data_IF_543379371077
#
_entry.id   IF_543379371077
#
_cell.length_a   1.000
_cell.length_b   1.000
_cell.length_c   1.000
_cell.angle_alpha   90.00
_cell.angle_beta   90.00
_cell.angle_gamma   90.00
#
_symmetry.space_group_name_H-M   'P 1'
#
loop_
_entity.id
_entity.type
_entity.pdbx_description
1 polymer ?
#
# COMPACT_ATOMS: atom_id res chain seq x y z
N UNK A 1 -7.51 -9.00 -4.10
CA UNK A 1 -6.55 -9.32 -4.51
C UNK A 1 -6.72 -10.74 -4.98
N UNK A 2 -5.83 -10.69 -6.16
CA UNK A 2 -5.93 -11.51 -6.70
C UNK A 2 -4.87 -13.10 -6.62
N UNK A 3 -6.27 -13.69 -6.78
CA UNK A 3 -5.87 -15.70 -6.33
C UNK A 3 -5.94 -16.54 -7.53
N UNK A 4 -5.47 -16.46 -8.60
CA UNK A 4 -5.60 -16.91 -9.77
C UNK A 4 -7.04 -16.66 -10.83
N UNK A 5 -7.93 -15.61 -10.61
CA UNK A 5 -9.07 -15.61 -11.05
C UNK A 5 -8.27 -15.55 -12.92
N UNK A 6 -9.50 -15.95 -14.02
CA UNK A 6 -9.49 -15.59 -15.22
C UNK A 6 -9.87 -14.00 -15.53
N UNK A 7 -8.11 -13.09 -15.94
CA UNK A 7 -8.63 -11.52 -15.77
C UNK A 7 -9.60 -11.68 -16.51
N UNK A 8 -9.56 -11.77 -18.26
CA UNK A 8 -10.48 -11.71 -19.28
C UNK A 8 -11.61 -11.72 -18.70
N UNK A 9 -12.40 -13.08 -18.27
CA UNK A 9 -13.57 -13.19 -17.41
C UNK A 9 -13.69 -11.90 -16.26
N UNK A 10 -13.22 -11.71 -15.38
CA UNK A 10 -13.83 -10.99 -14.40
C UNK A 10 -13.90 -9.67 -14.71
N UNK A 11 -12.73 -9.48 -15.39
CA UNK A 11 -12.92 -7.74 -16.60
C UNK A 11 -14.29 -8.35 -17.17
N UNK A 12 -14.97 -8.95 -18.03
CA UNK A 12 -15.98 -9.24 -18.66
C UNK A 12 -17.36 -8.89 -17.67
N UNK A 13 -17.13 -9.61 -16.51
CA UNK A 13 -18.01 -9.33 -15.63
C UNK A 13 -18.06 -8.07 -14.74
N UNK A 14 -17.11 -7.27 -14.65
CA UNK A 14 -16.61 -5.97 -14.55
C UNK A 14 -17.58 -4.75 -15.67
N UNK A 15 -16.93 -5.09 -16.85
CA UNK A 15 -18.08 -4.40 -17.52
C UNK A 15 -19.81 -4.50 -17.36
N UNK A 16 -19.93 -5.73 -17.32
CA UNK A 16 -21.28 -6.00 -17.89
C UNK A 16 -22.09 -5.55 -16.20
N UNK A 17 -21.40 -5.31 -15.47
CA UNK A 17 -21.96 -4.76 -14.35
C UNK A 17 -21.48 -2.79 -14.13
N UNK A 18 -21.12 -3.00 -14.81
CA UNK A 18 -20.81 -0.84 -15.24
C UNK A 18 -20.14 -0.57 -13.84
N UNK A 19 -19.53 -1.16 -13.17
CA UNK A 19 -18.73 -0.98 -11.61
C UNK A 19 -17.26 -0.87 -11.68
N UNK A 20 -16.57 -0.93 -12.89
CA UNK A 20 -15.07 -0.52 -13.23
C UNK A 20 -14.66 0.28 -12.55
N UNK A 21 -15.61 1.54 -12.17
CA UNK A 21 -14.74 2.72 -10.98
C UNK A 21 -14.45 2.76 -9.75
N UNK A 22 -15.16 1.15 -9.36
CA UNK A 22 -15.36 1.15 -8.09
C UNK A 22 -14.70 -0.02 -7.64
N UNK A 23 -14.11 -0.71 -8.77
CA UNK A 23 -13.32 -2.13 -8.54
C UNK A 23 -11.72 -1.55 -8.38
N UNK A 24 -10.72 -2.45 -7.63
CA UNK A 24 -9.75 -2.00 -7.53
C UNK A 24 -8.95 -3.50 -7.64
N UNK A 25 -7.88 -3.71 -8.48
CA UNK A 25 -7.17 -5.48 -8.46
C UNK A 25 -6.22 -5.18 -7.85
N UNK A 26 -5.68 -6.07 -6.87
CA UNK A 26 -4.59 -5.84 -6.10
C UNK A 26 -3.75 -6.84 -6.26
N UNK A 27 -2.21 -6.78 -6.15
CA UNK A 27 -1.39 -7.63 -6.39
C UNK A 27 0.01 -7.27 -6.35
N UNK A 28 0.68 -7.85 -5.87
CA UNK A 28 2.35 -7.85 -5.82
C UNK A 28 2.76 -7.80 -7.47
N UNK A 29 2.47 -8.75 -8.39
CA UNK A 29 2.82 -8.84 -9.82
C UNK A 29 2.23 -7.19 -10.67
N UNK A 30 3.28 -6.32 -10.63
CA UNK A 30 3.13 -5.76 -11.93
C UNK A 30 2.51 -5.53 -13.06
N UNK A 31 3.29 -6.58 -13.58
CA UNK A 31 2.84 -7.20 -15.00
C UNK A 31 1.20 -7.22 -15.01
N UNK A 32 0.78 -8.02 -13.92
CA UNK A 32 -0.35 -8.10 -13.76
C UNK A 32 -1.67 -7.06 -13.71
N UNK A 33 -1.04 -6.45 -13.07
CA UNK A 33 -1.72 -4.78 -13.05
C UNK A 33 -1.96 -3.90 -14.40
N UNK A 34 -0.77 -3.47 -14.76
CA UNK A 34 -0.80 -3.62 -16.33
C UNK A 34 -1.33 -4.27 -16.91
N UNK A 35 -1.43 -5.72 -17.21
CA UNK A 35 -2.73 -6.34 -17.94
C UNK A 35 -4.06 -5.96 -17.90
N UNK A 36 -4.32 -5.40 -16.44
CA UNK A 36 -5.73 -5.29 -16.01
C UNK A 36 -6.33 -4.00 -16.38
N UNK A 37 -5.13 -3.03 -16.27
CA UNK A 37 -5.36 -2.06 -16.92
C UNK A 37 -5.44 -1.82 -18.25
N UNK A 38 -4.90 -2.73 -19.00
CA UNK A 38 -5.59 -3.02 -20.61
C UNK A 38 -6.95 -3.61 -20.55
N UNK A 39 -7.36 -4.11 -20.05
CA UNK A 39 -8.50 -4.36 -19.91
C UNK A 39 -9.64 -3.32 -19.65
N UNK A 40 -9.48 -2.93 -18.29
CA UNK A 40 -10.58 -1.90 -17.83
C UNK A 40 -9.46 -0.81 -17.30
N UNK A 41 -9.18 0.05 -18.43
CA UNK A 41 -8.85 1.16 -18.22
C UNK A 41 -9.39 2.57 -16.98
N UNK A 42 -11.16 1.85 -17.04
CA UNK A 42 -11.26 2.90 -15.77
C UNK A 42 -11.13 2.22 -14.45
N UNK A 43 -10.62 1.21 -13.98
CA UNK A 43 -10.88 0.66 -12.83
C UNK A 43 -9.38 0.97 -11.98
N UNK A 44 -9.50 0.81 -10.86
CA UNK A 44 -7.99 0.76 -10.04
C UNK A 44 -7.05 -0.18 -9.73
N UNK A 45 -6.28 -0.16 -9.54
CA UNK A 45 -4.85 -1.48 -9.25
C UNK A 45 -4.36 -0.57 -7.60
N UNK A 46 -3.85 -1.93 -7.06
CA UNK A 46 -2.52 -1.63 -5.78
C UNK A 46 -1.43 -2.54 -6.10
N UNK A 47 -0.46 -1.84 -6.12
CA UNK A 47 0.65 -2.74 -5.62
C UNK A 47 1.04 -2.87 -4.56
N UNK A 48 0.71 -4.34 -4.11
CA UNK A 48 1.40 -4.30 -2.44
C UNK A 48 2.53 -5.26 -2.58
N UNK A 49 3.56 -4.71 -1.76
CA UNK A 49 5.00 -4.63 -1.37
C UNK A 49 5.20 -5.35 0.19
N UNK A 50 5.49 -6.82 0.30
CA UNK A 50 5.92 -7.09 1.19
C UNK A 50 7.62 -7.09 1.01
N UNK A 51 8.04 -7.89 2.43
CA UNK A 51 9.35 -8.54 2.20
C UNK A 51 10.21 -7.57 3.41
N UNK A 52 11.79 -7.25 3.01
CA UNK A 52 12.44 -6.19 3.25
C UNK A 52 12.84 -5.01 3.00
N UNK A 53 13.06 -4.16 3.51
CA UNK A 53 13.33 -2.53 2.55
C UNK A 53 14.44 -2.93 1.70
N UNK A 54 15.32 -3.66 1.25
CA UNK A 54 15.96 -3.98 0.23
C UNK A 54 15.32 -4.81 -0.72
N UNK A 55 14.12 -5.59 -0.58
CA UNK A 55 13.44 -6.28 -1.89
C UNK A 55 11.96 -4.83 -1.84
N UNK A 56 12.10 -4.27 -1.33
CA UNK A 56 10.84 -2.96 -1.46
C UNK A 56 11.27 -2.03 -2.30
N UNK A 57 12.76 -1.79 -1.82
CA UNK A 57 13.78 -0.69 -3.14
C UNK A 57 13.75 -1.48 -4.43
N UNK A 58 14.12 -2.59 -4.65
CA UNK A 58 14.56 -3.09 -5.34
C UNK A 58 12.79 -3.19 -6.62
N UNK A 59 11.50 -3.44 -5.63
CA UNK A 59 10.51 -3.07 -6.36
C UNK A 59 9.97 -1.90 -6.68
N UNK A 60 10.55 -1.03 -5.84
CA UNK A 60 10.27 0.64 -6.52
C UNK A 60 11.26 0.79 -7.84
N UNK A 61 12.15 0.19 -7.71
CA UNK A 61 13.14 0.72 -9.02
C UNK A 61 12.65 -0.25 -10.17
N UNK A 62 12.33 -1.61 -9.86
CA UNK A 62 11.37 -2.14 -11.08
C UNK A 62 10.06 -1.27 -11.44
N UNK A 63 9.31 -0.45 -10.84
CA UNK A 63 8.35 0.16 -10.81
C UNK A 63 8.59 1.34 -11.62
N UNK A 64 9.95 2.14 -11.24
CA UNK A 64 10.13 3.68 -12.28
C UNK A 64 10.81 2.96 -13.08
N UNK A 65 11.12 2.20 -14.12
CA UNK A 65 11.43 1.62 -14.75
C UNK A 65 10.19 1.38 -16.11
N UNK A 66 8.80 1.80 -15.73
CA UNK A 66 7.99 1.32 -16.20
C UNK A 66 7.42 2.41 -16.29
N UNK A 67 7.87 4.00 -15.42
CA UNK A 67 7.31 4.68 -15.11
C UNK A 67 5.76 4.39 -14.34
N UNK A 68 6.06 3.30 -13.36
CA UNK A 68 4.41 3.24 -12.39
C UNK A 68 3.56 2.84 -13.19
N UNK A 69 3.50 2.12 -14.61
CA UNK A 69 2.24 1.95 -15.17
C UNK A 69 1.43 1.05 -14.67
N UNK A 70 -0.15 1.69 -14.96
CA UNK A 70 -0.75 0.98 -14.21
C UNK A 70 -0.70 0.78 -13.03
N UNK A 71 -0.26 1.44 -11.56
CA UNK A 71 -0.27 1.08 -10.95
C UNK A 71 -1.35 3.10 -9.97
N UNK A 72 -2.47 2.77 -9.53
CA UNK A 72 -3.18 3.99 -9.18
C UNK A 72 -2.89 3.90 -7.72
N UNK A 73 -2.72 2.86 -6.74
CA UNK A 73 -2.39 2.58 -5.42
C UNK A 73 -1.15 1.99 -5.42
N UNK A 74 -0.57 2.05 -4.31
CA UNK A 74 0.76 1.38 -3.51
C UNK A 74 0.21 1.16 -2.44
N UNK A 75 0.85 0.28 -1.89
CA UNK A 75 1.01 -0.18 -0.19
C UNK A 75 2.22 -1.03 0.16
N UNK A 76 3.02 -0.44 1.23
CA UNK A 76 4.36 -1.08 1.62
C UNK A 76 3.74 -2.14 2.85
N UNK A 77 4.55 -2.88 2.94
CA UNK A 77 3.97 -3.76 4.55
C UNK A 77 4.86 -3.09 5.22
N UNK A 78 4.37 -2.69 6.74
CA UNK A 78 5.07 -1.99 7.58
C UNK A 78 5.30 -3.26 8.38
N UNK A 79 6.66 -3.87 9.05
CA UNK A 79 6.66 -5.11 10.07
C UNK A 79 7.23 -4.77 10.98
N UNK A 80 6.69 -5.29 12.28
CA UNK A 80 7.10 -4.74 13.72
C UNK A 80 8.15 -5.65 14.23
N UNK A 81 9.00 -5.15 15.04
CA UNK A 81 10.04 -6.16 16.21
C UNK A 81 9.47 -7.33 16.01
N UNK A 82 9.96 -8.67 16.20
CA UNK A 82 9.89 -10.07 16.32
C UNK A 82 9.76 -10.98 14.82
N UNK A 83 8.43 -9.89 14.05
CA UNK A 83 8.83 -10.24 12.76
C UNK A 83 9.52 -9.78 11.49
N UNK A 84 10.09 -8.68 11.92
CA UNK A 84 11.13 -8.17 10.59
C UNK A 84 12.65 -8.81 11.00
N UNK A 85 12.76 -8.73 9.87
CA UNK A 85 14.34 -9.62 9.96
C UNK A 85 15.37 -8.50 9.60
N UNK A 86 14.85 -6.67 9.75
CA UNK A 86 15.98 -5.71 9.16
C UNK A 86 15.23 -4.50 9.14
N UNK A 87 15.04 -4.73 10.77
CA UNK A 87 14.92 -2.85 11.32
C UNK A 87 16.31 -1.94 11.79
N UNK A 88 16.05 -1.34 11.16
CA UNK A 88 17.60 -0.33 11.21
C UNK A 88 17.31 0.08 12.85
N UNK A 89 18.60 0.47 13.18
CA UNK A 89 19.21 0.88 14.88
C UNK A 89 17.71 2.24 14.62
N UNK A 90 17.12 2.35 15.89
CA UNK A 90 16.41 3.60 16.35
C UNK A 90 15.03 3.52 15.43
N UNK A 91 14.82 2.63 14.61
CA UNK A 91 13.46 2.68 13.79
C UNK A 91 12.31 1.70 14.80
N UNK A 92 11.48 2.12 14.86
CA UNK A 92 10.58 1.36 15.44
C UNK A 92 9.85 -0.03 14.37
N UNK A 93 10.12 0.17 13.40
CA UNK A 93 9.49 -1.05 12.17
C UNK A 93 10.62 -1.62 11.32
N UNK A 94 10.33 -2.32 10.55
CA UNK A 94 10.89 -1.80 8.86
C UNK A 94 9.51 -1.61 7.83
N UNK A 95 9.71 -1.25 6.81
CA UNK A 95 10.92 -0.20 6.88
C UNK A 95 11.31 0.77 7.66
N UNK A 96 12.63 1.36 7.37
CA UNK A 96 12.59 2.93 7.62
C UNK A 96 11.67 3.92 7.45
N UNK A 97 11.50 4.76 8.53
CA UNK A 97 10.33 5.96 8.42
C UNK A 97 11.03 6.71 7.06
N UNK A 98 12.12 7.19 6.70
CA UNK A 98 13.47 7.50 5.69
C UNK A 98 12.57 7.32 4.37
N UNK A 99 12.42 5.85 4.45
CA UNK A 99 12.35 5.11 2.89
C UNK A 99 10.80 5.46 2.69
N UNK A 100 9.78 5.29 4.19
CA UNK A 100 8.36 5.68 3.63
C UNK A 100 8.18 6.99 3.44
N UNK A 101 9.07 8.05 3.83
CA UNK A 101 8.89 9.59 3.09
C UNK A 101 9.66 9.60 1.93
N UNK A 102 11.03 8.93 1.24
CA UNK A 102 11.13 9.16 0.21
C UNK A 102 9.92 8.66 -1.22
N UNK A 103 9.51 7.51 -1.01
CA UNK A 103 8.27 6.59 -1.21
C UNK A 103 6.91 7.42 -1.25
N UNK A 104 7.02 8.02 -0.29
CA UNK A 104 5.66 9.42 0.05
C UNK A 104 5.36 10.48 -0.55
N UNK A 105 6.94 11.03 -0.84
CA UNK A 105 7.21 12.09 -2.02
C UNK A 105 7.27 11.89 -3.49
N UNK A 106 7.77 10.93 -3.95
CA UNK A 106 7.61 10.27 -5.29
C UNK A 106 5.90 10.22 -5.52
N UNK A 107 5.74 9.65 -4.41
CA UNK A 107 4.25 9.14 -5.31
C UNK A 107 3.11 10.09 -4.86
N UNK A 108 3.51 11.10 -4.60
CA UNK A 108 2.69 11.74 -4.09
C UNK A 108 2.73 12.68 -5.94
N UNK A 109 4.02 13.51 -6.18
CA UNK A 109 3.98 14.09 -7.55
C UNK A 109 3.21 13.20 -9.02
N UNK A 110 3.32 11.99 -8.80
CA UNK A 110 2.58 11.53 -9.40
C UNK A 110 0.98 11.06 -9.31
N UNK A 111 0.39 11.26 -8.31
CA UNK A 111 -1.00 10.96 -8.23
C UNK A 111 -1.54 9.65 -7.47
N UNK A 112 -0.35 9.29 -7.15
CA UNK A 112 -0.40 7.52 -7.24
C UNK A 112 -0.90 7.87 -5.15
N UNK A 113 -2.16 7.19 -4.73
CA UNK A 113 -2.33 6.71 -3.36
C UNK A 113 -1.74 5.82 -2.89
N UNK A 114 -0.65 6.67 -1.44
CA UNK A 114 0.12 5.43 -0.79
C UNK A 114 -0.25 5.18 0.44
N UNK A 115 -0.11 3.83 0.53
CA UNK A 115 -1.13 3.38 2.00
C UNK A 115 0.26 2.50 2.41
N UNK A 116 0.47 2.15 3.73
CA UNK A 116 0.44 1.25 4.50
C UNK A 116 -0.44 -0.09 5.28
N UNK A 117 0.39 -1.05 5.20
CA UNK A 117 0.19 -1.79 6.53
C UNK A 117 0.26 -2.53 7.13
N UNK A 118 0.32 -1.97 8.30
CA UNK A 118 0.57 -2.36 9.63
C UNK A 118 0.70 -3.96 9.76
N UNK A 119 1.23 -4.90 9.35
CA UNK A 119 0.71 -6.09 9.39
C UNK A 119 0.90 -6.54 11.16
N UNK A 120 0.09 -7.00 10.98
CA UNK A 120 -0.40 -7.72 12.47
C UNK A 120 -0.46 -6.70 13.61
N UNK A 121 -0.23 -5.32 13.25
CA UNK A 121 -0.21 -4.11 14.17
C UNK A 121 -1.74 -4.00 15.13
N UNK A 122 -1.60 -4.39 16.36
CA UNK A 122 -3.22 -4.09 17.03
C UNK A 122 -2.55 -2.92 18.43
N UNK A 123 -1.86 -2.43 18.24
CA UNK A 123 -1.37 -1.03 19.40
C UNK A 123 -1.84 0.16 18.37
N UNK A 124 -2.25 1.33 19.26
CA UNK A 124 -2.38 2.48 18.92
C UNK A 124 -0.84 3.23 18.71
N UNK A 125 0.13 2.64 19.27
CA UNK A 125 1.61 3.29 19.39
C UNK A 125 2.18 3.10 17.61
N UNK A 126 2.19 2.34 17.24
CA UNK A 126 2.52 1.94 15.65
C UNK A 126 1.28 3.08 14.80
N UNK A 127 0.40 2.73 15.00
CA UNK A 127 -0.91 3.97 13.62
C UNK A 127 -0.12 5.23 14.02
N UNK A 128 0.27 5.69 15.63
CA UNK A 128 1.02 7.36 16.11
C UNK A 128 2.06 7.85 15.24
N UNK A 129 2.93 6.64 15.38
CA UNK A 129 4.15 6.78 14.54
C UNK A 129 4.31 6.83 13.39
N UNK A 130 2.86 6.26 12.19
CA UNK A 130 3.21 6.18 11.12
C UNK A 130 2.03 7.79 10.73
N UNK A 131 1.43 7.88 11.66
CA UNK A 131 0.66 9.04 11.26
C UNK A 131 1.78 10.22 11.52
N UNK A 132 2.62 10.57 12.45
CA UNK A 132 3.41 11.12 12.73
C UNK A 132 4.62 11.40 11.42
N UNK A 133 4.89 10.07 10.60
CA UNK A 133 5.81 10.10 9.38
C UNK A 133 4.78 10.53 8.20
N UNK A 134 3.62 10.96 8.45
CA UNK A 134 2.78 11.53 7.11
C UNK A 134 2.28 10.77 6.56
N UNK A 135 1.74 9.17 6.90
CA UNK A 135 0.89 7.66 6.33
C UNK A 135 -0.34 8.21 7.11
N UNK A 136 -1.44 8.48 6.09
CA UNK A 136 -2.77 8.71 6.69
C UNK A 136 -3.61 7.58 5.77
N UNK A 137 -2.92 6.79 5.08
CA UNK A 137 -4.26 5.86 4.29
C UNK A 137 -3.10 3.81 5.64
N UNK A 138 -4.29 3.44 5.31
CA UNK A 138 -3.75 2.02 6.29
C UNK A 138 -5.13 1.09 5.14
N UNK A 139 -4.08 -0.20 5.39
CA UNK A 139 -4.97 -1.38 4.96
C UNK A 139 -4.55 -2.16 6.64
N UNK A 140 -5.67 -2.68 7.10
CA UNK A 140 -5.56 -2.94 8.26
C UNK A 140 -6.12 -4.36 8.53
N UNK A 141 -5.76 -5.07 9.44
CA UNK A 141 -6.94 -6.34 10.07
C UNK A 141 -7.35 -6.50 10.71
N UNK A 142 -7.27 -4.75 11.98
CA UNK A 142 -8.11 -4.52 13.06
C UNK A 142 -8.97 -3.15 12.59
N UNK A 143 -10.17 -3.21 11.63
CA UNK A 143 -10.29 -1.68 11.76
C UNK A 143 -10.51 -0.80 12.76
N UNK A 144 -11.51 -1.32 13.98
CA UNK A 144 -11.60 -0.68 14.65
C UNK A 144 -10.78 -0.28 15.92
N UNK A 145 -9.77 -0.94 16.09
CA UNK A 145 -8.67 -0.60 16.09
C UNK A 145 -8.11 0.87 16.02
N UNK A 146 -7.90 0.99 14.70
CA UNK A 146 -6.77 1.54 13.42
C UNK A 146 -7.95 2.89 13.44
N UNK A 147 -9.14 2.81 13.51
CA UNK A 147 -10.33 3.79 13.86
C UNK A 147 -10.35 4.52 14.67
N UNK A 148 -10.24 4.05 15.96
CA UNK A 148 -9.77 4.58 17.41
C UNK A 148 -8.76 5.29 17.16
N UNK A 149 -7.22 4.51 16.90
CA UNK A 149 -6.28 5.04 17.07
C UNK A 149 -5.65 6.67 16.12
N UNK A 150 -6.56 6.41 15.29
CA UNK A 150 -6.03 7.40 14.04
C UNK A 150 -7.52 8.83 14.67
N UNK A 151 -8.28 8.44 15.44
CA UNK A 151 -9.70 9.67 15.93
C UNK A 151 -8.66 10.08 17.67
N UNK A 152 -7.93 9.45 18.04
CA UNK A 152 -7.57 9.44 19.29
C UNK A 152 -6.34 10.12 18.64
N UNK A 153 -5.45 10.13 18.12
CA UNK A 153 -4.18 10.90 17.41
C UNK A 153 -4.32 12.11 17.58
N UNK A 154 -5.63 12.32 16.19
CA UNK A 154 -5.90 14.06 16.17
C UNK A 154 -6.64 14.61 17.03
N UNK A 155 -7.70 14.09 17.71
CA UNK A 155 -7.97 14.33 19.26
C UNK A 155 -6.84 14.72 20.32
N UNK A 156 -5.46 14.32 19.83
CA UNK A 156 -4.85 14.76 20.85
C UNK A 156 -4.00 16.06 20.54
N UNK A 157 -4.27 16.81 19.24
CA UNK A 157 -3.52 17.53 18.82
C UNK A 157 -2.32 16.89 17.81
N UNK A 158 -2.21 15.87 16.88
CA UNK A 158 -1.44 15.00 16.08
C UNK A 158 -0.93 15.66 15.20
N UNK A 159 0.05 15.67 14.87
CA UNK A 159 0.80 16.51 13.39
C UNK A 159 0.14 16.10 12.21
#
# INVERSE_FOLDING_TARGET
DYKDADLEQLADEVRQYGVASQVLLASSKHDLLRRWKKLLPNSGTLLWIPGTEKQKRATMEAARKTDFDGITQLQIHVRMPGDATDIQPGEPFSPSRQFLGEVSSELAERGILFQTLPYGASDAVTYAQLLDAGLASFATDYPDVTLKAVRDYYEAGGK
#
